data_IF_786525501615
#
_entry.id   IF_786525501615
#
_cell.length_a   1.000
_cell.length_b   1.000
_cell.length_c   1.000
_cell.angle_alpha   90.00
_cell.angle_beta   90.00
_cell.angle_gamma   90.00
#
_symmetry.space_group_name_H-M   'P 1'
#
loop_
_entity.id
_entity.type
_entity.pdbx_description
1 polymer ?
#
# COMPACT_ATOMS: atom_id res chain seq x y z
N UNK A 1 21.04 -5.96 10.43
CA UNK A 1 19.80 -6.30 9.80
C UNK A 1 19.53 -8.01 9.68
N UNK A 2 18.84 -7.80 10.60
CA UNK A 2 18.46 -9.75 11.07
C UNK A 2 17.53 -10.10 9.72
N UNK A 3 18.47 -11.00 9.13
CA UNK A 3 17.68 -11.74 7.78
C UNK A 3 17.22 -12.87 8.38
N UNK A 4 15.20 -12.46 8.31
CA UNK A 4 14.70 -13.77 9.12
C UNK A 4 14.29 -15.05 8.68
N UNK A 5 15.02 -15.22 7.07
CA UNK A 5 14.66 -16.19 6.18
C UNK A 5 12.99 -16.29 5.78
N UNK A 6 12.84 -15.42 6.64
CA UNK A 6 10.88 -14.56 6.11
C UNK A 6 10.80 -14.62 4.38
N UNK A 7 10.45 -15.05 3.57
CA UNK A 7 10.18 -15.09 2.11
C UNK A 7 9.57 -13.17 2.20
N UNK A 8 9.79 -12.33 1.57
CA UNK A 8 9.08 -11.24 1.87
C UNK A 8 7.77 -11.14 0.57
N UNK A 9 6.82 -10.74 1.93
CA UNK A 9 5.59 -10.89 1.07
C UNK A 9 4.97 -9.57 0.12
N UNK A 10 4.68 -9.43 -0.91
CA UNK A 10 4.03 -8.08 -1.49
C UNK A 10 2.60 -7.52 -0.76
N UNK A 11 3.27 -5.93 -0.66
CA UNK A 11 1.82 -6.27 -0.08
C UNK A 11 1.26 -4.81 -0.87
N UNK A 12 0.00 -4.80 -1.46
CA UNK A 12 -0.26 -3.30 -1.68
C UNK A 12 -0.25 -2.35 -0.70
N UNK A 13 0.09 -0.71 -1.18
CA UNK A 13 0.49 0.18 -0.38
C UNK A 13 -0.36 1.24 -0.62
N UNK A 14 -0.73 1.15 -2.10
CA UNK A 14 -1.86 2.60 -2.48
C UNK A 14 -2.10 1.94 -4.28
N UNK A 15 -3.38 2.78 -4.38
CA UNK A 15 -3.66 2.54 -6.01
C UNK A 15 -2.35 3.76 -6.96
N UNK A 16 -2.46 3.03 -8.26
CA UNK A 16 -1.31 3.82 -9.16
C UNK A 16 -2.26 4.99 -9.21
N UNK A 17 -2.77 5.18 -9.44
CA UNK A 17 -3.16 6.54 -9.39
C UNK A 17 -2.77 8.07 -8.23
N UNK A 18 -3.25 7.04 -7.57
CA UNK A 18 -3.02 7.70 -5.97
C UNK A 18 -1.94 8.49 -5.53
N UNK A 19 -1.01 8.12 -6.24
CA UNK A 19 0.64 8.18 -6.21
C UNK A 19 0.84 9.42 -7.77
N UNK A 20 0.32 10.50 -7.04
CA UNK A 20 0.73 11.59 -8.10
C UNK A 20 1.80 12.39 -8.64
N UNK A 21 1.94 13.10 -9.72
CA UNK A 21 3.04 13.45 -10.45
C UNK A 21 3.65 14.12 -9.25
N UNK A 22 5.20 14.16 -9.60
CA UNK A 22 6.02 14.89 -8.93
C UNK A 22 5.62 14.92 -7.23
N UNK A 23 4.72 13.69 -6.71
CA UNK A 23 4.68 13.25 -5.25
C UNK A 23 5.46 12.53 -4.38
N UNK A 24 5.39 12.65 -3.65
CA UNK A 24 5.53 11.08 -2.65
C UNK A 24 4.42 10.79 -1.62
N UNK A 25 4.00 9.24 -2.01
CA UNK A 25 3.41 9.57 -1.07
C UNK A 25 3.82 8.71 0.19
N UNK A 26 3.00 8.55 1.16
CA UNK A 26 4.03 7.86 2.54
C UNK A 26 2.77 6.33 2.41
N UNK A 27 3.61 5.33 3.07
CA UNK A 27 2.78 4.04 3.04
C UNK A 27 3.43 3.52 4.33
N UNK A 28 2.61 2.32 4.67
CA UNK A 28 3.50 1.33 5.96
C UNK A 28 3.08 -0.13 5.48
N UNK A 29 4.53 -0.74 6.09
CA UNK A 29 4.05 -2.22 5.70
C UNK A 29 4.67 -2.72 7.16
N UNK A 30 3.54 -3.27 8.04
CA UNK A 30 3.69 -3.49 9.47
C UNK A 30 4.09 -2.81 10.43
N UNK A 31 5.35 -2.40 10.73
CA UNK A 31 6.03 -1.28 11.43
C UNK A 31 7.07 -0.46 10.90
N UNK A 32 7.04 -0.70 9.12
CA UNK A 32 7.68 0.01 8.30
C UNK A 32 7.24 1.57 7.91
N UNK A 33 7.62 2.61 8.20
CA UNK A 33 7.01 3.70 7.44
C UNK A 33 7.89 3.70 5.93
N UNK A 34 7.67 4.21 5.17
CA UNK A 34 7.48 4.27 4.05
C UNK A 34 7.34 5.62 3.24
N UNK A 35 8.13 5.66 2.05
CA UNK A 35 7.77 6.78 1.29
C UNK A 35 8.15 6.01 -0.16
N UNK A 36 6.71 6.09 -0.67
CA UNK A 36 6.67 5.32 -2.14
C UNK A 36 6.73 6.86 -3.20
N UNK A 37 7.18 6.47 -4.15
CA UNK A 37 7.48 7.56 -5.28
C UNK A 37 7.65 7.02 -6.45
N UNK A 38 7.36 8.40 -7.87
CA UNK A 38 7.49 7.57 -9.06
C UNK A 38 8.71 8.43 -9.75
N UNK A 39 9.47 7.68 -10.76
CA UNK A 39 10.30 8.87 -11.43
C UNK A 39 9.83 8.87 -12.82
N UNK A 40 10.22 10.47 -13.34
CA UNK A 40 9.42 10.55 -14.76
C UNK A 40 9.88 9.55 -15.83
N UNK A 41 10.87 8.45 -14.96
CA UNK A 41 11.21 7.14 -15.95
C UNK A 41 9.83 6.17 -15.56
N UNK A 42 8.69 6.26 -15.03
CA UNK A 42 7.46 5.77 -14.94
C UNK A 42 7.83 4.36 -13.73
N UNK A 43 8.97 4.28 -13.38
CA UNK A 43 9.28 3.72 -12.10
C UNK A 43 8.70 3.50 -10.94
N UNK A 44 7.62 2.97 -10.12
CA UNK A 44 8.03 3.37 -8.69
C UNK A 44 8.48 2.86 -7.63
N UNK A 45 9.29 3.32 -6.92
CA UNK A 45 10.48 3.33 -5.50
C UNK A 45 10.11 3.10 -4.45
N UNK A 46 10.28 2.54 -3.43
CA UNK A 46 9.81 2.35 -2.10
C UNK A 46 10.53 2.56 -1.55
N UNK A 47 11.31 3.84 -0.56
CA UNK A 47 12.01 3.93 0.45
C UNK A 47 11.78 3.91 2.33
N UNK A 48 12.62 4.09 3.02
CA UNK A 48 12.70 3.84 4.19
C UNK A 48 12.12 5.61 4.46
N UNK A 49 11.07 5.99 4.76
CA UNK A 49 10.79 7.41 5.60
C UNK A 49 11.26 8.17 6.37
N UNK A 50 12.78 8.08 5.98
CA UNK A 50 13.72 9.06 6.87
C UNK A 50 14.70 9.13 5.83
N UNK A 51 14.65 10.30 6.12
CA UNK A 51 16.13 11.29 5.31
C UNK A 51 17.33 10.78 6.03
N UNK A 52 18.28 10.19 5.95
CA UNK A 52 19.77 9.55 6.23
C UNK A 52 20.70 11.00 7.25
N UNK A 53 19.95 12.26 6.83
CA UNK A 53 20.91 13.54 7.46
C UNK A 53 20.55 13.78 8.50
N UNK A 54 18.92 13.97 9.07
CA UNK A 54 18.54 14.23 10.14
C UNK A 54 17.19 13.73 10.49
N UNK A 55 16.78 12.71 9.96
CA UNK A 55 16.05 11.78 9.88
C UNK A 55 14.01 12.37 9.77
N UNK A 56 14.19 13.42 8.59
CA UNK A 56 12.78 14.26 8.35
C UNK A 56 12.39 12.82 7.05
N UNK A 57 11.00 13.11 7.17
CA UNK A 57 10.21 11.96 6.44
C UNK A 57 10.39 12.45 4.91
N UNK A 58 10.98 11.51 4.01
CA UNK A 58 10.58 11.97 2.60
C UNK A 58 9.53 12.17 1.98
N UNK A 59 8.39 11.34 2.52
CA UNK A 59 7.02 11.73 2.07
C UNK A 59 6.75 13.31 2.23
N UNK A 60 7.32 14.00 2.96
CA UNK A 60 7.04 15.64 2.37
C UNK A 60 8.22 16.47 1.47
N UNK A 61 9.13 15.24 0.78
CA UNK A 61 9.90 15.78 -0.02
C UNK A 61 8.99 16.17 -1.57
N UNK A 62 9.59 16.14 -2.36
CA UNK A 62 9.34 16.60 -3.76
C UNK A 62 10.32 15.31 -5.09
N UNK A 63 9.34 14.97 -5.90
CA UNK A 63 10.49 14.35 -7.39
C UNK A 63 10.64 15.43 -8.26
N UNK A 64 11.68 15.44 -9.01
CA UNK A 64 12.12 15.90 -9.76
C UNK A 64 13.33 15.12 -10.72
N UNK A 65 12.54 14.76 -11.87
CA UNK A 65 13.31 13.77 -13.16
C UNK A 65 13.44 12.10 -11.83
N UNK A 66 14.38 11.61 -11.72
CA UNK A 66 14.35 10.21 -11.23
C UNK A 66 15.06 10.44 -9.66
N UNK A 67 14.83 11.32 -8.99
CA UNK A 67 15.27 11.82 -8.31
C UNK A 67 14.31 12.46 -7.15
N UNK A 68 14.45 12.03 -5.91
CA UNK A 68 13.71 12.68 -4.11
C UNK A 68 14.71 13.57 -4.16
N UNK A 69 13.68 14.46 -3.54
CA UNK A 69 14.80 15.78 -2.63
C UNK A 69 14.05 15.92 -1.25
N UNK A 70 14.49 15.57 -0.45
CA UNK A 70 14.02 15.88 1.14
C UNK A 70 14.11 17.66 1.66
N UNK A 71 12.41 17.63 1.91
CA UNK A 71 11.77 19.02 2.13
C UNK A 71 12.83 19.65 3.02
N UNK A 72 13.37 19.67 3.97
CA UNK A 72 14.49 19.93 5.07
C UNK A 72 15.66 21.00 4.56
N UNK A 73 16.50 20.39 4.04
CA UNK A 73 18.13 20.53 3.77
C UNK A 73 18.14 20.59 2.20
N UNK A 74 17.01 20.23 1.75
CA UNK A 74 17.60 19.74 0.34
C UNK A 74 18.39 18.63 -0.17
N UNK A 75 18.62 17.90 0.09
CA UNK A 75 19.76 16.79 0.01
C UNK A 75 18.64 15.74 -0.96
N UNK A 76 19.22 15.80 -2.00
CA UNK A 76 18.42 15.01 -3.02
C UNK A 76 19.45 13.92 -3.46
N UNK A 77 18.72 12.55 -3.56
CA UNK A 77 18.81 10.70 -3.65
C UNK A 77 18.50 10.69 -5.03
N UNK A 78 19.27 9.63 -5.61
CA UNK A 78 19.10 8.91 -6.89
C UNK A 78 18.24 7.99 -6.71
N UNK A 79 17.92 7.35 -8.10
CA UNK A 79 17.14 6.20 -7.79
C UNK A 79 17.52 5.48 -7.32
N UNK A 80 18.95 4.85 -7.02
CA UNK A 80 19.33 3.72 -6.62
C UNK A 80 19.96 4.14 -5.01
N UNK A 81 18.98 5.58 -4.40
CA UNK A 81 19.23 5.74 -2.89
C UNK A 81 20.33 6.64 -2.52
N UNK A 82 21.45 6.50 -3.84
CA UNK A 82 22.43 7.30 -3.38
C UNK A 82 22.80 8.74 -3.44
N UNK A 83 22.82 9.54 -2.11
CA UNK A 83 22.81 10.95 -2.09
C UNK A 83 23.51 11.75 -3.50
N UNK A 84 22.86 12.27 -3.99
CA UNK A 84 23.50 12.93 -5.15
C UNK A 84 23.83 14.34 -5.12
N UNK A 85 22.94 15.06 -4.05
CA UNK A 85 23.35 16.48 -4.00
C UNK A 85 22.96 16.97 -2.94
N UNK A 86 23.83 17.71 -2.36
CA UNK A 86 23.73 18.54 -0.78
C UNK A 86 24.02 19.96 -1.15
N UNK A 87 22.60 20.44 -1.47
CA UNK A 87 22.68 21.84 -1.77
C UNK A 87 23.61 23.33 -0.91
N UNK A 88 24.06 22.88 0.08
CA UNK A 88 24.82 23.76 0.90
C UNK A 88 26.36 23.77 0.80
N UNK A 89 26.86 22.44 -0.05
CA UNK A 89 28.34 21.76 -0.87
C UNK A 89 28.26 21.50 -1.98
N UNK A 90 28.02 22.23 -3.13
CA UNK A 90 27.66 22.36 -4.13
C UNK A 90 29.31 21.23 -4.90
N UNK A 91 30.08 22.12 -4.42
CA UNK A 91 31.01 21.19 -4.96
C UNK A 91 31.64 19.95 -4.80
N UNK A 92 30.86 19.30 -3.30
CA UNK A 92 31.01 18.45 -2.82
C UNK A 92 30.50 17.07 -3.68
N UNK A 93 31.07 15.99 -3.71
CA UNK A 93 30.78 14.73 -4.24
C UNK A 93 30.09 14.19 -2.93
N UNK A 94 28.69 13.85 -2.76
CA UNK A 94 28.98 13.11 -1.55
C UNK A 94 29.29 11.99 -1.78
N UNK A 95 29.35 11.47 -0.34
CA UNK A 95 30.10 10.09 -0.65
C UNK A 95 28.65 9.05 -0.59
N UNK A 96 29.42 7.91 -0.95
CA UNK A 96 28.59 6.79 -1.58
C UNK A 96 28.28 5.90 -0.28
N UNK A 97 28.31 6.25 1.07
CA UNK A 97 27.87 5.95 2.14
C UNK A 97 26.81 6.28 2.66
N UNK A 98 26.08 7.62 2.04
CA UNK A 98 24.96 7.86 1.98
C UNK A 98 23.86 7.64 1.07
N UNK A 99 23.04 7.14 1.72
CA UNK A 99 21.87 5.94 1.24
C UNK A 99 20.87 5.83 1.76
N UNK A 100 19.64 5.88 1.33
CA UNK A 100 18.70 5.71 1.95
C UNK A 100 17.81 4.04 1.92
N UNK A 101 17.51 3.91 2.74
CA UNK A 101 17.34 2.08 2.75
C UNK A 101 15.65 2.12 2.22
N UNK A 102 16.44 1.13 1.19
CA UNK A 102 15.03 0.63 -0.12
C UNK A 102 14.56 -0.50 -0.08
N UNK A 103 13.49 -0.43 -0.70
CA UNK A 103 12.57 -1.61 -0.35
C UNK A 103 11.73 -1.80 -1.86
N UNK A 104 11.96 -3.27 -1.96
CA UNK A 104 11.03 -3.78 -3.43
C UNK A 104 9.57 -3.17 -3.71
N UNK A 105 9.64 -2.33 -5.06
CA UNK A 105 8.64 -1.89 -5.40
C UNK A 105 8.08 -2.50 -6.94
N UNK A 106 6.50 -2.60 -7.15
CA UNK A 106 6.18 -2.99 -8.00
C UNK A 106 4.74 -2.46 -8.54
N UNK A 107 4.78 -2.12 -9.54
CA UNK A 107 3.31 -1.69 -9.97
C UNK A 107 2.32 -2.62 -10.95
N UNK A 108 1.15 -3.03 -10.55
CA UNK A 108 0.34 -4.14 -11.29
C UNK A 108 -1.12 -4.34 -10.48
N UNK A 109 -1.87 -4.63 -11.88
CA UNK A 109 -3.35 -5.02 -11.04
C UNK A 109 -3.96 -3.51 -11.20
N UNK A 110 -3.50 -1.89 -11.72
CA UNK A 110 -3.97 -0.76 -11.09
C UNK A 110 -3.50 -0.21 -9.70
N UNK A 111 -2.90 -0.98 -8.74
CA UNK A 111 -2.59 -0.96 -7.44
C UNK A 111 -0.52 -0.62 -7.83
N UNK A 112 -0.29 -0.46 -6.28
CA UNK A 112 1.36 -0.54 -5.89
C UNK A 112 1.51 -1.47 -5.13
N UNK A 113 3.06 -1.86 -5.18
CA UNK A 113 3.21 -2.90 -4.19
C UNK A 113 3.99 -3.03 -3.58
N UNK A 114 4.79 -3.11 -2.46
CA UNK A 114 6.12 -3.32 -1.58
C UNK A 114 6.20 -4.50 -0.71
N UNK A 115 7.36 -5.16 -1.14
CA UNK A 115 7.77 -6.08 -0.21
C UNK A 115 9.40 -5.61 0.43
N UNK A 116 9.29 -6.45 1.90
CA UNK A 116 10.44 -5.65 3.15
C UNK A 116 11.72 -6.49 2.70
N UNK A 117 11.95 -7.71 1.74
CA UNK A 117 13.01 -8.16 1.10
C UNK A 117 13.28 -9.08 0.02
N UNK A 118 14.16 -9.33 -0.29
CA UNK A 118 14.09 -11.14 -1.61
C UNK A 118 12.50 -11.57 -1.03
N UNK A 119 11.97 -11.13 -2.45
CA UNK A 119 10.54 -11.94 -2.64
C UNK A 119 10.52 -13.06 -4.25
N UNK A 120 10.04 -13.53 -4.25
CA UNK A 120 10.16 -14.79 -5.24
C UNK A 120 8.91 -13.81 -6.30
N UNK A 121 9.09 -13.73 -7.26
CA UNK A 121 8.12 -13.24 -8.02
C UNK A 121 7.88 -11.76 -8.13
N UNK A 122 7.04 -10.74 -9.16
CA UNK A 122 6.64 -9.94 -9.11
C UNK A 122 5.13 -9.76 -9.03
N UNK A 123 4.23 -9.19 -8.25
CA UNK A 123 3.10 -8.72 -8.93
C UNK A 123 2.40 -9.33 -10.26
N UNK A 124 1.47 -10.14 -11.11
CA UNK A 124 1.38 -10.04 -12.02
C UNK A 124 -0.21 -10.04 -12.31
N UNK A 125 -0.69 -9.41 -12.51
CA UNK A 125 -1.61 -9.06 -13.09
C UNK A 125 -2.51 -8.83 -14.63
N UNK A 126 -2.65 -10.14 -15.38
CA UNK A 126 -2.93 -10.01 -16.77
C UNK A 126 -4.18 -8.86 -17.18
N UNK A 127 -3.82 -8.27 -18.56
CA UNK A 127 -5.06 -7.05 -18.61
C UNK A 127 -4.82 -5.52 -18.55
N UNK A 128 -5.55 -4.96 -18.79
CA UNK A 128 -5.66 -3.76 -18.07
C UNK A 128 -6.06 -3.33 -17.35
N UNK A 129 -5.42 -2.54 -15.94
CA UNK A 129 -6.45 -2.48 -14.74
C UNK A 129 -6.68 -0.57 -14.24
N UNK A 130 -7.89 -0.43 -13.83
CA UNK A 130 -7.98 0.85 -13.35
C UNK A 130 -8.32 0.94 -12.02
N UNK A 131 -7.47 1.74 -11.25
CA UNK A 131 -7.47 1.79 -10.08
C UNK A 131 -9.18 2.97 -9.88
N UNK A 132 -9.68 2.27 -8.65
CA UNK A 132 -11.25 3.07 -8.34
C UNK A 132 -10.54 3.45 -6.86
N UNK A 133 -10.44 3.36 -6.09
CA UNK A 133 -10.52 4.03 -4.57
C UNK A 133 -9.28 2.47 -3.88
N UNK A 134 -8.77 4.11 -2.73
CA UNK A 134 -8.65 3.28 -1.19
C UNK A 134 -9.56 3.56 -0.14
N UNK A 135 -9.89 2.77 0.49
CA UNK A 135 -10.81 3.04 2.04
C UNK A 135 -10.05 2.62 2.89
N UNK A 136 -10.34 3.10 3.90
CA UNK A 136 -9.94 3.25 5.40
C UNK A 136 -11.54 1.96 6.41
N UNK A 137 -10.95 1.18 6.96
CA UNK A 137 -11.59 0.64 7.36
C UNK A 137 -11.13 -0.04 9.16
N UNK A 138 -12.14 0.55 10.28
CA UNK A 138 -11.36 0.42 11.05
C UNK A 138 -11.78 -0.97 11.77
N UNK A 139 -11.29 -1.64 11.24
CA UNK A 139 -10.76 -3.10 11.53
C UNK A 139 -10.32 -4.45 11.32
N UNK A 140 -9.33 -5.32 11.94
CA UNK A 140 -8.16 -5.72 11.68
C UNK A 140 -8.63 -6.68 10.16
N UNK A 141 -8.02 -6.71 9.23
CA UNK A 141 -7.48 -7.52 8.22
C UNK A 141 -8.55 -9.02 8.30
N UNK A 142 -8.44 -9.85 9.55
CA UNK A 142 -9.35 -10.76 9.20
C UNK A 142 -11.19 -10.62 9.52
N UNK A 143 -11.65 -9.65 9.86
CA UNK A 143 -12.88 -8.85 9.79
C UNK A 143 -12.83 -8.16 8.62
N UNK A 144 -12.21 -7.99 8.07
CA UNK A 144 -12.11 -7.57 6.62
C UNK A 144 -12.37 -8.33 5.71
N UNK A 145 -11.50 -9.42 5.47
CA UNK A 145 -11.76 -10.79 5.02
C UNK A 145 -12.81 -11.87 4.79
N UNK A 146 -13.33 -11.91 6.25
CA UNK A 146 -14.86 -11.94 6.62
C UNK A 146 -15.72 -11.57 6.29
N UNK A 147 -15.77 -10.12 6.34
CA UNK A 147 -16.77 -9.53 5.36
C UNK A 147 -17.17 -9.55 3.40
N UNK A 148 -15.76 -9.75 3.29
CA UNK A 148 -15.55 -9.89 1.46
C UNK A 148 -16.39 -11.20 0.98
N UNK A 149 -15.71 -12.25 1.96
CA UNK A 149 -16.11 -13.43 2.29
C UNK A 149 -17.58 -14.06 2.32
N UNK A 150 -18.18 -13.60 2.92
CA UNK A 150 -19.94 -13.32 3.41
C UNK A 150 -20.57 -12.03 2.46
N UNK A 151 -19.87 -11.21 1.50
CA UNK A 151 -20.92 -10.84 0.90
C UNK A 151 -19.83 -10.22 -0.67
N UNK A 152 -19.78 -10.98 -1.09
CA UNK A 152 -18.91 -11.50 -2.63
C UNK A 152 -19.70 -9.92 -3.91
N UNK A 153 -18.62 -9.47 -4.27
CA UNK A 153 -19.50 -8.53 -5.44
C UNK A 153 -20.54 -8.92 -6.54
N UNK A 154 -21.31 -9.13 -6.28
CA UNK A 154 -22.25 -9.54 -7.57
C UNK A 154 -22.48 -10.72 -7.68
N UNK A 155 -22.34 -11.73 -6.48
CA UNK A 155 -22.73 -13.55 -6.45
C UNK A 155 -21.15 -13.47 -7.33
N UNK A 156 -20.21 -12.92 -7.58
CA UNK A 156 -19.00 -13.31 -8.55
C UNK A 156 -18.18 -14.07 -7.58
N UNK A 157 -17.14 -15.06 -8.40
CA UNK A 157 -16.25 -16.07 -7.44
C UNK A 157 -15.32 -15.50 -6.82
N UNK A 158 -15.05 -15.64 -5.83
CA UNK A 158 -14.01 -14.93 -5.04
C UNK A 158 -12.53 -16.12 -5.01
N UNK A 159 -11.51 -15.30 -6.05
CA UNK A 159 -9.96 -16.18 -5.89
C UNK A 159 -9.13 -15.41 -5.36
N UNK A 160 -8.46 -15.97 -4.53
CA UNK A 160 -6.84 -15.50 -3.31
C UNK A 160 -5.87 -14.98 -4.66
N UNK A 161 -5.59 -14.25 -4.77
CA UNK A 161 -3.96 -13.92 -5.68
C UNK A 161 -2.77 -14.09 -5.19
N UNK A 162 -1.85 -14.17 -6.05
CA UNK A 162 -0.81 -15.23 -5.95
C UNK A 162 0.28 -13.58 -4.62
N UNK A 163 -0.63 -12.84 -4.52
CA UNK A 163 -0.18 -12.18 -3.11
C UNK A 163 -1.16 -12.41 -2.05
N UNK A 164 -0.68 -12.96 -0.62
CA UNK A 164 -1.36 -12.59 0.89
C UNK A 164 -2.17 -11.69 0.61
N UNK A 165 -3.60 -11.85 1.07
CA UNK A 165 -4.83 -10.84 1.33
C UNK A 165 -4.94 -10.12 0.14
N UNK A 166 -4.95 -10.50 -1.41
CA UNK A 166 -4.95 -9.49 -2.20
C UNK A 166 -6.25 -10.62 -3.24
N UNK A 167 -7.46 -10.91 -3.63
CA UNK A 167 -8.86 -10.98 -3.93
C UNK A 167 -8.97 -10.63 -5.18
N UNK A 168 -8.95 -11.55 -6.04
CA UNK A 168 -10.06 -11.11 -7.55
C UNK A 168 -11.25 -11.37 -7.33
N UNK A 169 -12.34 -10.66 -7.62
CA UNK A 169 -13.39 -10.92 -7.61
C UNK A 169 -13.74 -11.31 -9.48
N UNK A 170 -14.30 -12.43 -9.67
CA UNK A 170 -14.76 -12.34 -10.96
C UNK A 170 -16.36 -11.97 -11.09
N UNK A 171 -16.85 -11.24 -12.15
CA UNK A 171 -17.86 -10.55 -11.77
C UNK A 171 -18.85 -11.29 -13.26
N UNK A 172 -19.93 -11.58 -13.63
CA UNK A 172 -20.91 -12.52 -14.11
C UNK A 172 -20.40 -11.68 -15.60
N UNK A 173 -20.60 -10.75 -15.94
CA UNK A 173 -19.96 -10.06 -16.96
C UNK A 173 -18.91 -10.35 -17.23
N UNK A 174 -17.43 -10.79 -16.79
CA UNK A 174 -16.54 -11.60 -17.10
C UNK A 174 -15.41 -10.10 -17.05
N UNK A 175 -15.68 -9.24 -16.41
CA UNK A 175 -14.72 -8.33 -15.56
C UNK A 175 -14.08 -8.80 -14.23
N UNK A 176 -12.91 -8.30 -14.17
CA UNK A 176 -12.19 -9.04 -12.73
C UNK A 176 -12.01 -7.73 -11.45
N UNK A 177 -12.09 -7.64 -10.59
CA UNK A 177 -12.09 -6.75 -9.84
C UNK A 177 -11.03 -7.29 -8.54
N UNK A 178 -9.60 -6.37 -8.55
CA UNK A 178 -8.68 -6.75 -7.97
C UNK A 178 -9.30 -6.00 -6.30
N UNK A 179 -9.18 -6.73 -4.97
CA UNK A 179 -9.36 -6.28 -3.88
C UNK A 179 -8.17 -6.35 -3.07
N UNK A 180 -7.19 -5.32 -2.40
CA UNK A 180 -5.88 -6.13 -1.41
C UNK A 180 -5.84 -5.27 -0.53
N UNK A 181 -5.53 -5.95 0.59
CA UNK A 181 -5.79 -5.80 2.39
C UNK A 181 -4.37 -5.48 2.61
N UNK A 182 -4.23 -3.93 2.68
CA UNK A 182 -3.04 -3.61 3.90
C UNK A 182 -3.28 -3.45 5.44
N UNK A 183 -2.47 -4.09 6.01
CA UNK A 183 -2.33 -3.64 7.84
C UNK A 183 -1.94 -2.69 8.35
N UNK A 184 -2.88 -1.56 8.55
CA UNK A 184 -2.00 -0.63 9.15
C UNK A 184 -1.69 -0.68 10.77
N UNK A 185 -2.93 -1.61 11.06
CA UNK A 185 -2.18 -1.66 12.71
C UNK A 185 -3.54 -2.69 13.17
N UNK A 186 -3.31 -3.73 14.18
CA UNK A 186 -4.40 -4.54 15.16
C UNK A 186 -5.91 -3.74 14.77
N UNK A 187 -6.03 -2.70 14.34
CA UNK A 187 -7.76 -2.36 14.64
C UNK A 187 -8.17 -1.57 13.21
N UNK A 188 -7.06 -1.51 12.38
CA UNK A 188 -7.24 -0.52 10.90
C UNK A 188 -6.78 -1.29 9.78
N UNK A 189 -7.58 -1.36 8.68
CA UNK A 189 -6.93 -1.87 7.56
C UNK A 189 -7.44 -0.83 6.27
N UNK A 190 -6.32 -1.17 5.42
CA UNK A 190 -6.75 -0.44 4.31
C UNK A 190 -6.82 -1.20 3.20
N UNK A 191 -8.17 -1.00 2.33
CA UNK A 191 -8.86 -1.64 1.41
C UNK A 191 -8.60 -0.59 -0.07
N UNK A 192 -7.39 -1.71 -0.79
CA UNK A 192 -7.49 -0.86 -1.93
C UNK A 192 -7.90 -1.44 -3.65
N UNK A 193 -8.68 -0.73 -4.08
CA UNK A 193 -9.22 -2.11 -5.31
C UNK A 193 -9.47 -1.36 -6.60
N UNK A 194 -9.27 -1.54 -7.19
CA UNK A 194 -8.79 -1.78 -8.79
C UNK A 194 -9.99 -2.60 -10.18
N UNK A 195 -9.86 -2.07 -10.69
CA UNK A 195 -10.89 -3.00 -11.95
C UNK A 195 -10.17 -3.45 -13.30
N UNK A 196 -10.34 -4.49 -14.17
CA UNK A 196 -10.21 -4.80 -15.23
C UNK A 196 -11.21 -4.13 -16.25
N UNK A 197 -10.47 -3.69 -16.97
CA UNK A 197 -11.15 -2.84 -18.70
C UNK A 197 -11.68 -1.40 -18.58
N UNK A 198 -12.61 -1.09 -19.24
CA UNK A 198 -12.73 0.02 -20.07
C UNK A 198 -13.49 0.96 -18.57
N UNK A 199 -13.49 2.18 -19.03
CA UNK A 199 -14.10 2.85 -17.73
C UNK A 199 -15.60 2.85 -17.75
N UNK A 200 -16.62 2.13 -16.70
CA UNK A 200 -17.94 2.14 -16.69
C UNK A 200 -18.47 3.01 -15.37
N UNK A 201 -18.74 4.05 -15.66
CA UNK A 201 -19.10 4.64 -14.30
C UNK A 201 -20.38 4.05 -13.69
N UNK A 202 -21.32 3.03 -13.97
CA UNK A 202 -22.60 2.42 -13.31
C UNK A 202 -21.65 1.27 -12.96
N UNK A 203 -20.30 0.65 -13.57
CA UNK A 203 -19.74 -0.35 -12.59
C UNK A 203 -18.50 0.13 -11.60
N UNK A 204 -18.05 1.29 -11.76
CA UNK A 204 -17.41 1.84 -10.59
C UNK A 204 -18.55 2.15 -9.77
N UNK A 205 -19.63 3.03 -9.59
CA UNK A 205 -20.59 3.09 -8.71
C UNK A 205 -21.06 1.74 -7.73
N UNK A 206 -20.95 0.61 -8.70
CA UNK A 206 -21.90 -0.65 -7.84
C UNK A 206 -20.09 -1.33 -7.06
N UNK A 207 -19.57 -1.20 -7.01
CA UNK A 207 -17.84 -1.63 -6.67
C UNK A 207 -17.97 -0.43 -5.97
N UNK A 208 -17.60 0.80 -5.77
CA UNK A 208 -17.93 2.08 -4.21
C UNK A 208 -18.70 1.62 -3.19
N UNK A 209 -19.99 1.33 -4.04
CA UNK A 209 -21.56 0.79 -2.79
C UNK A 209 -21.07 -0.48 -2.05
N UNK A 210 -20.13 -1.44 -2.82
CA UNK A 210 -19.79 -2.58 -2.34
C UNK A 210 -18.75 -2.12 -1.35
N UNK A 211 -17.58 -1.20 -1.65
CA UNK A 211 -17.01 -1.51 -0.76
C UNK A 211 -17.00 -0.64 0.59
N UNK A 212 -18.34 0.15 0.70
CA UNK A 212 -18.66 0.75 1.54
C UNK A 212 -19.47 -0.60 2.32
N UNK A 213 -20.07 -1.09 2.04
CA UNK A 213 -20.92 -2.15 2.67
C UNK A 213 -19.77 -3.22 3.20
N UNK A 214 -18.82 -3.63 2.71
CA UNK A 214 -16.99 -4.31 3.54
C UNK A 214 -16.86 -3.45 4.80
N UNK A 215 -16.55 -2.05 4.52
CA UNK A 215 -15.93 -1.33 5.62
C UNK A 215 -17.32 -1.80 6.64
N UNK A 216 -18.22 -1.70 6.47
CA UNK A 216 -19.49 -1.60 7.84
C UNK A 216 -19.81 -3.05 8.24
N UNK A 217 -19.78 -3.94 7.36
CA UNK A 217 -20.02 -5.50 7.59
C UNK A 217 -18.45 -5.60 8.90
N UNK A 218 -17.34 -5.15 8.48
CA UNK A 218 -16.09 -5.53 9.54
C UNK A 218 -15.80 -4.94 10.63
N UNK A 219 -16.69 -3.40 10.63
CA UNK A 219 -16.57 -2.41 11.86
C UNK A 219 -17.88 -3.35 12.38
N UNK A 220 -18.87 -3.80 12.26
CA UNK A 220 -19.75 -4.47 13.04
C UNK A 220 -19.55 -5.92 13.72
N UNK A 221 -18.77 -6.59 12.70
CA UNK A 221 -18.21 -7.81 13.68
C UNK A 221 -17.32 -7.48 14.82
N UNK A 222 -16.70 -6.16 14.51
CA UNK A 222 -15.79 -5.97 15.68
C UNK A 222 -16.23 -5.51 16.76
N UNK A 223 -17.64 -4.60 16.26
CA UNK A 223 -18.47 -3.91 17.64
C UNK A 223 -19.11 -4.94 18.64
N UNK A 224 -19.63 -6.26 17.70
CA UNK A 224 -20.48 -7.20 18.31
C UNK A 224 -19.77 -8.18 19.51
N UNK A 225 -18.37 -8.41 18.67
CA UNK A 225 -17.29 -9.03 19.69
C UNK A 225 -16.60 -8.21 21.01
N UNK A 226 -17.01 -6.97 20.98
CA UNK A 226 -16.49 -6.00 21.93
C UNK A 226 -17.97 -6.11 22.99
N UNK A 227 -19.18 -6.27 22.22
CA UNK A 227 -20.16 -6.34 23.54
C UNK A 227 -20.25 -7.47 24.17
N UNK A 228 -19.67 -8.72 23.70
CA UNK A 228 -19.52 -10.12 24.03
C UNK A 228 -18.61 -10.38 24.86
N UNK A 229 -18.00 -9.39 25.21
CA UNK A 229 -16.84 -9.90 26.12
C UNK A 229 -17.25 -9.31 27.50
N UNK A 230 -17.32 -10.45 28.30
CA UNK A 230 -16.89 -10.88 29.81
C UNK A 230 -16.39 -9.11 30.68
N UNK A 231 -17.84 -8.39 31.18
CA UNK A 231 -17.15 -7.86 32.14
C UNK A 231 -16.24 -8.76 33.64
N UNK A 232 -14.96 -8.33 33.74
CA UNK A 232 -14.05 -8.90 34.75
C UNK A 232 -14.89 -7.90 36.05
N UNK A 233 -15.85 -8.62 36.76
CA UNK A 233 -15.94 -8.49 37.60
C UNK A 233 -14.71 -8.06 38.36
N UNK A 234 -14.76 -7.16 39.21
CA UNK A 234 -13.10 -6.65 39.88
C UNK A 234 -12.94 -7.84 40.56
N UNK A 235 -11.86 -8.07 41.10
CA UNK A 235 -11.14 -9.00 41.99
C UNK A 235 -11.04 -7.97 43.20
N UNK A 236 -11.63 -7.94 44.59
CA UNK A 236 -11.72 -7.34 45.27
C UNK A 236 -10.35 -7.90 45.97
N UNK A 237 -9.66 -7.12 46.38
CA UNK A 237 -8.28 -7.10 46.63
C UNK A 237 -9.05 -7.30 48.58
#
# INVERSE_FOLDING_TARGET
MLDTGEVAVWTAVGTSDGLLDRKVQRAQIKATDLAVWRGEDGGVRAWSNRCPHRGMRLSYGFVRGNRLTCLYHGWTYDGTGGCALIPAHMKLTPPKTITVAMYRAAEAGGLIWVASSKTEGEPNFSGSWRAIRSIHIGAQASAVESAIEASPLESGHLVRASSPRAYIHELKDGGRVICALQEINDHQTMMHVAVEGSESLDRNQRIDAWTRRIRRAAEKLIAAAKSNRPVLEGAKV
#
